data_IF_595974769211
#
_entry.id   IF_595974769211
#
_cell.length_a   1.000
_cell.length_b   1.000
_cell.length_c   1.000
_cell.angle_alpha   90.00
_cell.angle_beta   90.00
_cell.angle_gamma   90.00
#
_symmetry.space_group_name_H-M   'P 1'
#
loop_
_entity.id
_entity.type
_entity.pdbx_description
1 polymer ?
#
# COMPACT_ATOMS: atom_id res chain seq x y z
N UNK A 1 32.57 8.74 -33.12
CA UNK A 1 32.82 7.65 -33.59
C UNK A 1 33.32 6.54 -32.32
N UNK A 2 32.33 6.15 -31.31
CA UNK A 2 32.59 5.33 -30.37
C UNK A 2 31.42 4.08 -29.94
N UNK A 3 31.70 2.85 -30.95
CA UNK A 3 31.40 2.10 -30.78
C UNK A 3 30.41 1.42 -29.30
N UNK A 4 29.05 1.52 -29.00
CA UNK A 4 28.24 1.03 -28.03
C UNK A 4 28.54 -0.33 -27.89
N UNK A 5 28.98 -1.02 -27.28
CA UNK A 5 29.06 -2.68 -26.93
C UNK A 5 27.66 -3.09 -26.30
N UNK A 6 26.28 -4.09 -27.34
CA UNK A 6 25.74 -4.19 -26.56
C UNK A 6 26.78 -5.61 -26.16
N UNK A 7 25.97 -5.82 -25.22
CA UNK A 7 26.07 -7.01 -24.49
C UNK A 7 25.46 -7.73 -24.77
N UNK A 8 25.07 -8.54 -25.59
CA UNK A 8 24.27 -10.04 -25.83
C UNK A 8 24.12 -10.75 -25.16
N UNK A 9 23.69 -11.14 -23.95
CA UNK A 9 23.87 -13.00 -23.37
C UNK A 9 23.03 -13.52 -24.38
N UNK A 10 23.92 -14.17 -24.91
CA UNK A 10 23.14 -15.93 -25.76
C UNK A 10 22.25 -16.60 -25.08
N UNK A 11 20.81 -16.51 -25.38
CA UNK A 11 20.16 -17.40 -24.93
C UNK A 11 20.41 -19.08 -26.02
N UNK A 12 20.64 -20.04 -25.49
CA UNK A 12 20.59 -21.35 -26.77
C UNK A 12 18.81 -21.85 -27.15
N UNK A 13 18.94 -22.01 -28.36
CA UNK A 13 18.01 -22.05 -29.13
C UNK A 13 17.57 -23.39 -29.01
N UNK A 14 16.33 -24.14 -28.12
CA UNK A 14 15.79 -25.42 -28.48
C UNK A 14 14.13 -24.92 -27.96
N UNK A 15 13.38 -25.41 -29.37
CA UNK A 15 12.26 -25.65 -29.47
C UNK A 15 11.73 -26.99 -28.89
N UNK A 16 11.12 -27.78 -27.92
CA UNK A 16 11.09 -29.25 -27.29
C UNK A 16 10.23 -28.98 -26.09
N UNK A 17 8.74 -30.10 -26.03
CA UNK A 17 7.68 -30.17 -25.55
C UNK A 17 8.04 -29.82 -24.55
N UNK A 18 7.20 -29.39 -23.72
CA UNK A 18 7.21 -29.26 -21.85
C UNK A 18 7.19 -29.87 -21.13
N UNK A 19 8.89 -30.46 -20.65
CA UNK A 19 8.89 -31.70 -19.88
C UNK A 19 7.94 -31.70 -18.39
N UNK A 20 7.79 -32.49 -18.60
CA UNK A 20 7.21 -33.05 -17.03
C UNK A 20 8.35 -32.41 -15.84
N UNK A 21 7.96 -31.50 -14.90
CA UNK A 21 8.67 -30.86 -13.60
C UNK A 21 8.56 -31.56 -12.63
N UNK A 22 9.88 -32.07 -12.46
CA UNK A 22 10.41 -32.97 -11.49
C UNK A 22 10.70 -32.17 -9.96
N UNK A 23 9.88 -32.55 -9.55
CA UNK A 23 9.90 -32.24 -7.67
C UNK A 23 10.73 -31.67 -6.95
N UNK A 24 11.12 -30.24 -7.43
CA UNK A 24 12.48 -29.84 -6.91
C UNK A 24 12.86 -28.48 -7.58
N UNK A 25 12.04 -28.08 -8.72
CA UNK A 25 12.88 -26.74 -9.58
C UNK A 25 12.29 -26.17 -9.11
N UNK A 26 12.81 -24.53 -8.80
CA UNK A 26 12.51 -23.37 -8.34
C UNK A 26 11.76 -23.17 -9.96
N UNK A 27 10.34 -22.09 -9.42
CA UNK A 27 9.36 -21.63 -10.39
C UNK A 27 9.88 -20.34 -10.48
N UNK A 28 9.20 -20.03 -11.78
CA UNK A 28 9.76 -18.76 -12.21
C UNK A 28 7.92 -18.01 -12.44
N UNK A 29 8.65 -16.66 -11.47
CA UNK A 29 7.28 -16.28 -11.21
C UNK A 29 7.43 -14.71 -12.19
N UNK A 30 6.77 -14.10 -12.83
CA UNK A 30 6.89 -12.91 -14.05
C UNK A 30 5.88 -11.57 -13.55
N UNK A 31 6.45 -10.63 -12.47
CA UNK A 31 5.55 -9.66 -11.75
C UNK A 31 5.52 -8.59 -13.37
N UNK A 32 4.62 -7.93 -13.57
CA UNK A 32 4.38 -6.79 -14.34
C UNK A 32 3.77 -5.53 -14.15
N UNK A 33 5.37 -5.00 -13.87
CA UNK A 33 5.13 -3.58 -13.32
C UNK A 33 4.76 -2.38 -14.05
N UNK A 34 3.85 -1.54 -13.95
CA UNK A 34 3.60 -0.56 -14.52
C UNK A 34 4.05 0.87 -14.14
N UNK A 35 5.53 1.23 -14.25
CA UNK A 35 6.29 2.22 -13.98
C UNK A 35 6.20 3.95 -14.78
N UNK A 36 5.18 3.69 -15.65
CA UNK A 36 5.26 4.98 -16.42
C UNK A 36 4.93 6.41 -15.95
N UNK A 37 4.66 5.80 -14.77
CA UNK A 37 4.84 7.22 -13.88
C UNK A 37 6.25 7.49 -13.04
N UNK A 38 7.06 6.75 -13.43
CA UNK A 38 8.40 6.78 -11.87
C UNK A 38 9.76 7.21 -13.04
N UNK A 39 10.38 7.53 -12.77
CA UNK A 39 11.53 8.10 -13.36
C UNK A 39 12.59 8.29 -12.74
N UNK A 40 13.90 7.86 -13.34
CA UNK A 40 15.28 8.10 -12.46
C UNK A 40 15.21 7.69 -10.86
N UNK A 41 14.56 6.37 -10.44
CA UNK A 41 14.14 6.07 -9.13
C UNK A 41 14.93 5.00 -8.86
N UNK A 42 15.77 4.74 -7.83
CA UNK A 42 16.83 3.73 -7.46
C UNK A 42 16.00 3.09 -6.53
N UNK A 43 16.02 1.42 -7.15
CA UNK A 43 15.21 -0.13 -6.30
C UNK A 43 16.18 -0.75 -5.72
N UNK A 44 17.30 -0.38 -6.27
CA UNK A 44 18.54 -1.17 -5.94
C UNK A 44 18.71 -1.86 -4.59
N UNK A 45 17.74 -1.31 -3.64
CA UNK A 45 17.84 -1.57 -1.91
C UNK A 45 17.36 -1.15 -1.59
N UNK A 46 15.62 -2.21 -2.06
CA UNK A 46 14.67 -1.72 -1.38
C UNK A 46 14.21 -1.76 0.31
N UNK A 47 15.12 -2.67 0.71
CA UNK A 47 15.24 -2.81 2.34
C UNK A 47 15.63 -1.63 3.19
N UNK A 48 15.86 -0.73 2.61
CA UNK A 48 16.19 0.77 3.43
C UNK A 48 14.98 1.63 3.15
N UNK A 49 13.81 1.14 2.41
CA UNK A 49 12.61 1.51 2.73
C UNK A 49 12.31 2.60 0.95
N UNK A 50 11.04 2.95 1.38
CA UNK A 50 10.44 3.80 -0.56
C UNK A 50 11.12 5.25 -0.41
N UNK A 51 11.89 4.95 -1.39
CA UNK A 51 12.18 5.99 -2.35
C UNK A 51 11.62 7.35 -2.71
N UNK A 52 10.22 7.67 -1.98
CA UNK A 52 9.32 8.54 -2.54
C UNK A 52 8.90 8.05 -3.80
N UNK A 53 8.46 6.76 -3.55
CA UNK A 53 7.40 6.34 -4.71
C UNK A 53 6.27 6.57 -4.46
N UNK A 54 4.86 5.60 -5.28
CA UNK A 54 4.01 5.26 -5.01
C UNK A 54 3.60 3.74 -4.38
N UNK A 55 3.17 3.90 -3.22
CA UNK A 55 3.29 2.14 -2.09
C UNK A 55 2.94 1.42 -3.02
N UNK A 56 2.43 1.43 -4.16
CA UNK A 56 2.10 -0.14 -5.10
C UNK A 56 3.41 -0.47 -5.84
N UNK A 57 3.65 0.48 -6.43
CA UNK A 57 5.17 0.24 -7.71
C UNK A 57 5.93 -0.25 -6.45
N UNK A 58 6.18 0.26 -5.22
CA UNK A 58 7.46 -0.15 -4.14
C UNK A 58 7.01 -1.48 -3.88
N UNK A 59 5.57 -1.79 -3.46
CA UNK A 59 5.24 -3.39 -2.93
C UNK A 59 5.76 -4.18 -3.91
N UNK A 60 5.10 -3.48 -5.57
CA UNK A 60 5.67 -4.68 -6.72
C UNK A 60 7.10 -5.04 -6.40
N UNK A 61 7.94 -4.22 -5.94
CA UNK A 61 9.85 -4.48 -6.52
C UNK A 61 10.19 -4.88 -5.09
N UNK A 62 9.60 -4.17 -3.92
CA UNK A 62 9.93 -5.19 -2.56
C UNK A 62 9.66 -6.68 -2.45
N UNK A 63 8.39 -7.02 -2.66
CA UNK A 63 8.06 -8.71 -3.00
C UNK A 63 8.77 -8.85 -3.53
N UNK A 64 9.16 -8.77 -4.93
CA UNK A 64 9.82 -9.39 -6.11
C UNK A 64 10.96 -9.56 -5.45
N UNK A 65 11.51 -8.34 -4.90
CA UNK A 65 12.73 -8.81 -4.31
C UNK A 65 13.45 -9.49 -3.24
N UNK A 66 12.41 -9.63 -2.20
CA UNK A 66 12.45 -10.15 -0.90
C UNK A 66 11.86 -12.06 -1.55
N UNK A 67 10.99 -12.39 -2.36
CA UNK A 67 10.49 -13.64 -2.87
C UNK A 67 11.82 -14.13 -3.57
N UNK A 68 12.79 -13.74 -4.25
CA UNK A 68 13.61 -13.95 -4.79
C UNK A 68 15.11 -14.19 -4.02
N UNK A 69 15.26 -13.34 -3.18
CA UNK A 69 16.18 -13.01 -1.73
C UNK A 69 16.27 -14.49 -1.03
N UNK A 70 14.66 -14.63 -0.84
CA UNK A 70 14.70 -16.11 -0.09
C UNK A 70 14.73 -17.12 -0.85
N UNK A 71 14.81 -17.43 -1.92
CA UNK A 71 14.96 -18.58 -2.84
C UNK A 71 13.60 -19.06 -3.22
N UNK A 72 12.74 -18.59 -2.50
CA UNK A 72 10.92 -18.69 -2.82
C UNK A 72 10.72 -19.05 -4.54
N UNK A 73 10.99 -18.38 -5.15
CA UNK A 73 10.70 -18.26 -6.91
C UNK A 73 12.17 -17.50 -7.63
N UNK A 74 11.90 -18.11 -8.80
CA UNK A 74 13.21 -17.08 -9.43
C UNK A 74 12.11 -16.11 -10.42
N UNK A 75 12.31 -14.51 -9.80
CA UNK A 75 11.42 -13.52 -10.37
C UNK A 75 12.04 -12.68 -11.77
N UNK A 76 11.15 -12.56 -12.64
CA UNK A 76 11.46 -11.81 -13.67
C UNK A 76 10.55 -10.20 -13.30
N UNK A 77 11.16 -9.66 -13.64
CA UNK A 77 10.38 -8.07 -13.17
C UNK A 77 9.61 -7.34 -14.70
N UNK A 78 9.13 -7.53 -15.29
CA UNK A 78 8.75 -6.68 -16.30
C UNK A 78 8.44 -5.18 -16.03
N UNK A 79 9.04 -4.07 -16.74
CA UNK A 79 9.05 -2.89 -16.65
C UNK A 79 9.02 -2.09 -17.75
N UNK A 80 8.26 -0.53 -17.81
CA UNK A 80 8.43 0.77 -19.04
C UNK A 80 9.67 0.95 -19.37
N UNK A 81 9.97 1.75 -17.85
CA UNK A 81 10.58 3.00 -17.83
C UNK A 81 12.33 2.72 -17.86
N UNK A 82 13.24 2.78 -18.25
CA UNK A 82 14.67 2.53 -18.85
C UNK A 82 15.54 2.67 -17.99
N UNK A 83 15.10 4.41 -17.02
CA UNK A 83 16.21 5.18 -16.53
C UNK A 83 15.83 5.09 -15.07
N UNK A 84 14.57 3.23 -14.25
CA UNK A 84 14.62 3.09 -13.04
C UNK A 84 15.87 1.95 -12.98
N UNK A 85 16.27 1.58 -11.92
CA UNK A 85 17.31 0.76 -11.25
C UNK A 85 16.59 0.34 -10.17
N UNK A 86 16.71 -1.36 -10.75
CA UNK A 86 15.93 -2.53 -9.85
C UNK A 86 17.04 -3.17 -9.16
N UNK A 87 17.01 -3.56 -8.01
CA UNK A 87 17.58 -5.06 -7.31
C UNK A 87 17.95 -6.53 -8.39
N UNK A 88 19.23 -6.50 -8.15
CA UNK A 88 20.05 -7.46 -8.51
C UNK A 88 19.78 -8.78 -8.23
N UNK A 89 18.63 -8.98 -7.51
CA UNK A 89 18.26 -10.12 -7.15
C UNK A 89 17.22 -11.01 -8.38
N UNK A 90 16.35 -9.53 -8.71
CA UNK A 90 15.36 -9.95 -10.04
C UNK A 90 15.62 -9.22 -10.90
N UNK A 91 15.45 -10.42 -12.36
CA UNK A 91 15.75 -10.27 -13.87
C UNK A 91 14.88 -9.43 -14.36
N UNK A 92 15.33 -7.86 -14.31
CA UNK A 92 14.61 -6.52 -14.37
C UNK A 92 14.77 -6.31 -16.01
N UNK A 93 13.66 -6.61 -16.83
CA UNK A 93 13.24 -6.42 -18.31
C UNK A 93 12.38 -5.50 -18.78
N UNK A 94 12.86 -4.73 -19.27
CA UNK A 94 12.11 -3.91 -20.01
C UNK A 94 11.70 -3.69 -21.35
N UNK A 95 10.63 -3.32 -21.41
CA UNK A 95 9.33 -3.53 -22.68
C UNK A 95 9.07 -2.21 -23.42
N UNK A 96 9.38 -1.79 -24.37
CA UNK A 96 9.01 -0.69 -25.41
C UNK A 96 7.30 -0.77 -25.38
N UNK A 97 6.65 -1.65 -25.62
CA UNK A 97 5.72 -1.67 -25.66
C UNK A 97 4.35 -3.01 -24.95
N UNK A 98 3.93 -2.44 -24.20
CA UNK A 98 3.38 -3.46 -23.01
C UNK A 98 2.46 -4.11 -23.81
N UNK A 99 1.29 -4.56 -24.52
CA UNK A 99 0.89 -5.11 -25.51
C UNK A 99 1.60 -6.07 -26.08
N UNK A 100 2.15 -5.85 -27.38
CA UNK A 100 3.26 -6.77 -28.07
C UNK A 100 4.54 -7.17 -27.65
N UNK A 101 5.37 -6.00 -26.63
CA UNK A 101 6.19 -6.35 -26.38
C UNK A 101 6.66 -7.48 -25.23
N UNK A 102 5.63 -7.42 -24.71
CA UNK A 102 4.95 -8.46 -23.91
C UNK A 102 5.08 -9.99 -24.36
N UNK A 103 4.05 -10.34 -25.32
CA UNK A 103 4.46 -11.36 -25.90
C UNK A 103 5.70 -12.36 -26.58
N UNK A 104 6.62 -10.90 -27.28
CA UNK A 104 7.40 -11.37 -27.66
C UNK A 104 8.43 -11.94 -26.24
N UNK A 105 8.50 -10.84 -25.05
CA UNK A 105 8.80 -11.37 -24.14
C UNK A 105 9.02 -12.51 -23.06
N UNK A 106 8.02 -13.22 -23.28
CA UNK A 106 7.16 -14.34 -22.46
C UNK A 106 7.63 -15.51 -23.60
N UNK A 107 7.55 -15.83 -24.85
CA UNK A 107 8.25 -16.91 -26.13
C UNK A 107 10.01 -16.85 -25.70
N UNK A 108 10.79 -15.87 -25.32
CA UNK A 108 11.88 -15.69 -25.12
C UNK A 108 12.40 -16.17 -23.73
N UNK A 109 11.68 -15.83 -22.86
CA UNK A 109 11.89 -16.23 -21.25
C UNK A 109 11.91 -17.62 -20.76
N UNK A 110 11.39 -18.50 -21.89
CA UNK A 110 11.65 -19.56 -21.37
C UNK A 110 10.14 -20.15 -20.88
N UNK A 111 10.09 -21.25 -19.77
CA UNK A 111 8.77 -21.60 -19.23
C UNK A 111 8.68 -20.69 -18.04
N UNK A 112 7.10 -19.86 -17.87
CA UNK A 112 6.99 -19.39 -16.82
C UNK A 112 5.76 -20.03 -15.75
N UNK A 113 5.61 -19.91 -14.67
CA UNK A 113 4.94 -20.65 -14.22
C UNK A 113 3.86 -19.67 -13.68
N UNK A 114 3.80 -18.50 -13.35
CA UNK A 114 2.70 -17.72 -13.12
C UNK A 114 2.98 -16.18 -13.02
N UNK A 115 2.28 -15.45 -13.26
CA UNK A 115 2.43 -13.78 -13.56
C UNK A 115 1.88 -13.19 -12.53
N UNK A 116 2.13 -12.06 -12.17
CA UNK A 116 1.75 -11.02 -11.00
C UNK A 116 1.79 -9.94 -11.58
N UNK A 117 0.16 -9.28 -11.90
CA UNK A 117 -0.57 -8.45 -12.62
C UNK A 117 -0.40 -7.70 -11.52
N UNK A 118 -1.03 -6.21 -11.98
CA UNK A 118 -1.54 -5.22 -10.66
C UNK A 118 -2.94 -5.14 -11.30
N UNK A 119 -3.83 -5.82 -10.35
CA UNK A 119 -5.47 -5.69 -10.19
C UNK A 119 -5.57 -3.96 -10.09
N UNK A 120 -6.33 -3.57 -10.87
CA UNK A 120 -7.28 -2.30 -11.00
C UNK A 120 -8.25 -2.23 -12.41
N UNK A 121 -8.94 -0.97 -11.93
CA UNK A 121 -9.96 -1.01 -12.90
C UNK A 121 -9.79 -1.00 -14.71
N UNK A 122 -9.06 -0.33 -14.83
CA UNK A 122 -8.40 -0.22 -16.30
C UNK A 122 -7.79 -1.59 -16.85
N UNK A 123 -7.53 -2.59 -16.27
CA UNK A 123 -6.60 -4.07 -16.57
C UNK A 123 -7.83 -4.48 -17.93
N UNK A 124 -9.03 -4.99 -17.55
CA UNK A 124 -9.55 -5.37 -18.44
C UNK A 124 -9.45 -4.54 -19.44
N UNK A 125 -9.84 -3.34 -20.03
CA UNK A 125 -9.82 -2.23 -20.78
C UNK A 125 -8.06 -1.94 -21.79
N UNK A 126 -7.33 -2.57 -20.60
CA UNK A 126 -5.65 -2.43 -21.54
C UNK A 126 -5.68 -3.71 -21.83
N UNK A 127 -6.30 -4.47 -22.14
CA UNK A 127 -6.16 -6.16 -22.65
C UNK A 127 -5.16 -6.95 -22.57
N UNK A 128 -4.11 -6.77 -21.57
CA UNK A 128 -3.19 -7.56 -21.54
C UNK A 128 -2.96 -8.63 -21.32
N UNK A 129 -4.25 -9.06 -20.57
CA UNK A 129 -4.26 -10.70 -20.52
C UNK A 129 -4.27 -11.48 -22.07
N UNK A 130 -5.09 -10.61 -23.13
CA UNK A 130 -4.92 -11.72 -24.16
C UNK A 130 -3.47 -11.98 -24.80
N UNK A 131 -2.24 -11.13 -24.21
CA UNK A 131 -1.39 -11.50 -24.68
C UNK A 131 -0.25 -12.14 -24.01
N UNK A 132 -1.16 -12.72 -22.69
CA UNK A 132 -0.41 -14.21 -21.89
C UNK A 132 -0.77 -15.16 -22.41
N UNK A 133 0.03 -16.59 -22.72
CA UNK A 133 -0.52 -17.37 -23.29
C UNK A 133 -1.66 -18.08 -22.66
N UNK A 134 -2.14 -18.90 -23.29
CA UNK A 134 -3.09 -19.67 -22.62
C UNK A 134 -2.75 -20.84 -21.45
N UNK A 135 -2.97 -21.21 -20.21
CA UNK A 135 -2.65 -22.05 -19.51
C UNK A 135 -1.36 -21.66 -18.51
N UNK A 136 -0.87 -20.30 -18.79
CA UNK A 136 -0.33 -19.69 -17.35
C UNK A 136 -1.55 -18.86 -16.67
N UNK A 137 -1.23 -19.16 -15.45
CA UNK A 137 -1.96 -18.82 -14.33
C UNK A 137 -1.53 -17.27 -14.11
N UNK A 138 -2.53 -16.10 -13.88
CA UNK A 138 -2.35 -15.05 -13.33
C UNK A 138 -2.76 -14.92 -11.76
N UNK A 139 -2.30 -13.93 -11.23
CA UNK A 139 -2.41 -14.01 -9.79
C UNK A 139 -3.02 -11.99 -10.67
N UNK A 140 -4.06 -11.50 -9.71
CA UNK A 140 -4.22 -10.00 -9.66
C UNK A 140 -4.22 -9.26 -7.91
N UNK A 141 -2.94 -8.88 -7.95
CA UNK A 141 -2.63 -8.38 -6.85
C UNK A 141 -3.30 -6.57 -7.09
N UNK A 142 -4.26 -6.71 -5.70
CA UNK A 142 -5.06 -5.16 -5.81
C UNK A 142 -4.83 -4.60 -4.81
N UNK A 143 -4.36 -3.23 -4.54
CA UNK A 143 -3.99 -2.47 -4.09
C UNK A 143 -5.22 -1.45 -3.69
N UNK A 144 -6.43 -1.15 -4.43
CA UNK A 144 -7.39 -0.57 -4.78
C UNK A 144 -8.75 -1.27 -4.56
N UNK A 145 -9.32 -0.47 -4.03
CA UNK A 145 -11.04 -1.12 -4.19
C UNK A 145 -11.36 -1.49 -5.95
N UNK A 146 -12.26 -2.26 -5.92
CA UNK A 146 -12.49 -2.09 -7.59
C UNK A 146 -13.95 -2.06 -8.18
N UNK A 147 -14.13 -1.82 -9.36
CA UNK A 147 -15.41 -1.34 -9.81
C UNK A 147 -16.16 -3.27 -9.51
N UNK A 148 -17.84 -3.12 -9.61
CA UNK A 148 -18.23 -4.60 -9.95
C UNK A 148 -18.41 -5.01 -11.81
N UNK A 149 -17.71 -3.88 -12.40
CA UNK A 149 -17.65 -4.52 -13.93
C UNK A 149 -15.77 -5.37 -13.52
N UNK A 150 -15.04 -4.69 -13.05
CA UNK A 150 -13.79 -5.55 -12.93
C UNK A 150 -14.13 -6.68 -12.30
N UNK A 151 -14.49 -6.76 -10.82
CA UNK A 151 -14.70 -8.06 -10.50
C UNK A 151 -15.85 -8.94 -10.97
N UNK A 152 -16.17 -8.46 -11.72
CA UNK A 152 -17.16 -9.65 -12.97
C UNK A 152 -16.41 -10.12 -14.07
N UNK A 153 -15.43 -9.40 -14.59
CA UNK A 153 -14.43 -9.67 -15.59
C UNK A 153 -13.65 -11.02 -14.77
N UNK A 154 -12.79 -10.40 -13.86
CA UNK A 154 -11.95 -11.51 -13.12
C UNK A 154 -12.64 -12.53 -12.79
N UNK A 155 -13.65 -12.50 -12.05
CA UNK A 155 -14.67 -13.79 -12.25
C UNK A 155 -14.49 -15.07 -13.89
N UNK A 156 -15.10 -14.31 -14.79
CA UNK A 156 -15.27 -14.46 -16.12
C UNK A 156 -13.95 -15.05 -16.58
N UNK A 157 -12.90 -14.29 -16.29
CA UNK A 157 -11.52 -14.91 -16.82
C UNK A 157 -10.71 -15.61 -16.13
N UNK A 158 -10.57 -16.81 -17.19
CA UNK A 158 -10.06 -18.45 -16.82
C UNK A 158 -8.34 -18.29 -15.80
N UNK A 159 -7.86 -17.04 -16.76
CA UNK A 159 -6.40 -17.42 -16.31
C UNK A 159 -5.99 -16.83 -15.14
N UNK A 160 -7.28 -15.89 -14.51
CA UNK A 160 -7.17 -14.72 -12.90
C UNK A 160 -7.63 -16.23 -12.30
N UNK A 161 -6.46 -16.75 -11.54
CA UNK A 161 -6.99 -17.62 -10.96
C UNK A 161 -6.85 -17.38 -9.51
N UNK A 162 -6.17 -16.21 -9.24
CA UNK A 162 -6.64 -15.80 -7.89
C UNK A 162 -6.47 -14.17 -7.89
N UNK A 163 -7.29 -13.52 -6.69
CA UNK A 163 -7.49 -12.42 -6.51
C UNK A 163 -6.62 -11.88 -5.24
N UNK A 164 -5.66 -11.47 -5.35
CA UNK A 164 -4.96 -11.04 -3.41
C UNK A 164 -5.34 -9.53 -3.38
N UNK A 165 -6.21 -9.59 -2.30
CA UNK A 165 -6.26 -7.83 -1.87
C UNK A 165 -5.57 -7.71 -0.63
N UNK A 166 -5.15 -6.10 -0.28
CA UNK A 166 -4.08 -6.37 0.53
C UNK A 166 -4.30 -5.79 1.96
N UNK A 167 -5.72 -6.10 1.92
CA UNK A 167 -6.50 -5.77 2.91
C UNK A 167 -7.64 -6.62 3.65
N UNK A 168 -7.58 -6.85 4.71
CA UNK A 168 -8.65 -8.08 5.09
C UNK A 168 -10.14 -7.32 5.23
N UNK A 169 -9.98 -6.60 5.18
CA UNK A 169 -11.06 -5.24 5.11
C UNK A 169 -11.62 -4.96 3.38
N UNK A 170 -10.52 -4.87 2.88
CA UNK A 170 -10.93 -4.83 1.47
C UNK A 170 -11.61 -5.84 0.51
N UNK A 171 -10.79 -7.25 1.12
CA UNK A 171 -11.13 -8.38 1.19
C UNK A 171 -12.88 -8.97 1.23
N UNK A 172 -13.21 -8.21 2.52
CA UNK A 172 -14.44 -8.11 3.12
C UNK A 172 -15.41 -7.57 2.28
N UNK A 173 -15.25 -6.33 1.58
CA UNK A 173 -15.73 -5.77 1.02
C UNK A 173 -16.34 -6.29 -0.51
N UNK A 174 -15.34 -6.69 -0.93
CA UNK A 174 -15.66 -7.61 -2.15
C UNK A 174 -16.29 -9.11 -2.30
N UNK A 175 -16.55 -9.37 -0.57
CA UNK A 175 -17.77 -10.87 -0.39
C UNK A 175 -19.03 -10.60 -1.26
N UNK A 176 -19.48 -11.46 -2.05
CA UNK A 176 -20.99 -11.50 -2.94
C UNK A 176 -20.61 -10.68 -4.14
N UNK A 177 -19.31 -9.97 -4.61
CA UNK A 177 -18.69 -10.15 -6.21
C UNK A 177 -18.54 -12.03 -6.72
N UNK A 178 -18.68 -11.61 -7.65
CA UNK A 178 -18.47 -12.51 -8.20
C UNK A 178 -17.39 -13.48 -8.80
N UNK A 179 -16.04 -12.67 -8.51
CA UNK A 179 -15.11 -13.07 -8.30
C UNK A 179 -14.25 -13.43 -7.09
N UNK A 180 -15.14 -13.21 -5.90
CA UNK A 180 -14.98 -13.69 -4.71
C UNK A 180 -14.27 -15.24 -4.24
N UNK A 181 -15.01 -16.16 -5.17
CA UNK A 181 -14.32 -17.32 -4.82
C UNK A 181 -13.31 -17.79 -5.03
N UNK A 182 -12.44 -17.15 -6.26
CA UNK A 182 -11.11 -16.44 -6.34
C UNK A 182 -10.26 -16.29 -5.06
N UNK A 183 -10.83 -15.07 -4.26
CA UNK A 183 -10.26 -14.03 -3.49
C UNK A 183 -9.51 -14.71 -2.20
N UNK A 184 -8.30 -13.91 -1.94
CA UNK A 184 -8.13 -13.93 -0.89
C UNK A 184 -6.88 -12.97 -0.35
N UNK A 185 -6.93 -12.48 0.96
CA UNK A 185 -5.55 -11.11 1.26
C UNK A 185 -4.58 -11.63 1.68
N UNK A 186 -3.37 -10.99 1.15
CA UNK A 186 -2.07 -10.80 2.02
C UNK A 186 -1.40 -9.47 1.86
N UNK A 187 -1.93 -8.79 3.37
CA UNK A 187 -1.00 -7.57 3.77
C UNK A 187 0.30 -6.97 2.67
N UNK A 188 0.84 -5.61 2.44
CA UNK A 188 1.78 -5.29 2.17
C UNK A 188 2.77 -5.48 2.84
N UNK A 189 4.18 -6.06 2.64
CA UNK A 189 5.22 -5.86 3.30
C UNK A 189 6.17 -4.86 3.95
N UNK A 190 6.18 -4.72 5.38
CA UNK A 190 7.38 -3.94 5.65
C UNK A 190 8.78 -4.31 6.27
N UNK A 191 9.75 -3.17 5.40
CA UNK A 191 11.14 -3.34 5.80
C UNK A 191 10.92 -2.62 7.56
N UNK A 192 10.68 -3.35 8.61
CA UNK A 192 11.08 -2.83 9.96
C UNK A 192 12.24 -1.73 10.37
N UNK A 193 12.04 -0.30 10.41
CA UNK A 193 12.97 0.08 10.09
C UNK A 193 13.89 0.01 11.37
N UNK A 194 15.27 0.39 11.47
CA UNK A 194 16.10 0.40 12.65
C UNK A 194 15.23 0.79 13.57
N UNK A 195 15.19 0.52 15.35
CA UNK A 195 15.12 1.19 16.16
C UNK A 195 15.96 2.29 16.22
N UNK A 196 15.13 3.37 16.16
CA UNK A 196 16.29 4.72 16.61
C UNK A 196 15.98 4.72 18.59
N UNK A 197 17.77 4.88 18.88
CA UNK A 197 17.50 5.32 20.64
C UNK A 197 17.30 6.96 20.73
N UNK A 198 17.21 7.72 19.63
CA UNK A 198 16.69 9.05 19.80
C UNK A 198 15.08 9.36 20.55
N UNK A 199 15.05 10.04 21.80
CA UNK A 199 13.81 10.08 22.53
C UNK A 199 13.26 10.93 22.06
N UNK A 200 11.72 10.37 21.93
CA UNK A 200 10.62 10.84 21.59
C UNK A 200 10.24 12.40 22.00
N UNK A 201 9.97 13.17 21.27
CA UNK A 201 9.55 14.48 21.34
C UNK A 201 7.85 14.58 21.09
N UNK A 202 7.35 15.82 21.70
CA UNK A 202 5.99 16.32 21.31
C UNK A 202 5.90 16.58 19.72
N UNK A 203 6.15 15.96 18.85
CA UNK A 203 5.94 16.18 17.93
C UNK A 203 4.82 14.92 16.72
N UNK A 204 4.07 15.21 16.30
CA UNK A 204 3.27 14.13 15.39
C UNK A 204 3.98 14.66 13.92
N UNK A 205 3.69 13.39 13.33
CA UNK A 205 4.13 13.25 11.97
C UNK A 205 3.08 12.42 11.18
N UNK A 206 3.07 13.22 9.51
CA UNK A 206 1.62 13.09 8.73
C UNK A 206 3.08 12.66 7.64
N UNK A 207 2.41 11.43 6.88
CA UNK A 207 3.09 11.15 6.02
C UNK A 207 2.23 10.62 4.40
N UNK A 208 1.81 11.20 3.64
CA UNK A 208 0.83 10.88 2.57
C UNK A 208 0.80 11.96 1.33
N UNK A 209 0.38 11.29 0.17
CA UNK A 209 0.44 12.14 -0.82
C UNK A 209 -0.45 13.76 -0.66
N UNK A 210 0.13 14.85 -1.03
CA UNK A 210 -0.48 15.87 -0.31
C UNK A 210 -1.51 16.29 -1.47
N UNK A 211 -2.38 15.67 -1.90
CA UNK A 211 -3.87 15.44 -2.47
C UNK A 211 -5.68 15.57 -1.48
N UNK A 212 -6.41 16.53 -2.15
CA UNK A 212 -7.59 16.39 -1.59
C UNK A 212 -8.17 15.02 -0.95
N UNK A 213 -7.59 13.58 -1.46
CA UNK A 213 -7.95 12.51 -1.77
C UNK A 213 -7.86 11.95 -0.14
N UNK A 214 -6.15 11.95 -0.19
CA UNK A 214 -5.19 12.06 1.01
C UNK A 214 -5.28 13.11 2.47
N UNK A 215 -6.59 13.89 2.49
CA UNK A 215 -7.11 14.61 3.68
C UNK A 215 -6.89 15.17 4.09
N UNK A 216 -5.29 15.85 4.38
CA UNK A 216 -4.32 16.56 4.99
C UNK A 216 -5.11 18.20 5.33
N UNK A 217 -5.59 18.45 4.41
CA UNK A 217 -6.56 19.65 4.83
C UNK A 217 -7.59 19.91 6.10
N UNK A 218 -8.50 17.94 6.61
CA UNK A 218 -8.69 18.04 7.56
C UNK A 218 -7.73 18.05 8.80
N UNK A 219 -6.80 17.54 8.95
CA UNK A 219 -4.95 17.45 9.84
C UNK A 219 -5.56 19.21 10.21
N UNK A 220 -5.04 19.92 8.60
CA UNK A 220 -4.51 21.40 9.11
C UNK A 220 -5.87 21.82 9.51
N UNK A 221 -7.56 21.58 9.54
CA UNK A 221 -8.22 22.70 10.12
C UNK A 221 -8.53 21.86 11.59
N UNK A 222 -8.29 20.92 12.24
CA UNK A 222 -8.14 20.37 13.87
C UNK A 222 -6.78 20.67 14.11
N UNK A 223 -5.64 20.76 13.75
CA UNK A 223 -4.48 20.89 14.45
C UNK A 223 -4.06 22.40 14.90
N UNK A 224 -5.09 23.42 14.75
CA UNK A 224 -4.78 24.72 15.66
C UNK A 224 -5.72 24.35 17.18
N UNK A 225 -6.48 23.42 16.91
CA UNK A 225 -7.48 23.14 18.72
C UNK A 225 -6.15 22.01 19.22
N UNK A 226 -5.61 21.28 18.46
CA UNK A 226 -4.51 20.76 19.45
C UNK A 226 -3.46 21.36 19.86
N UNK A 227 -2.94 22.19 19.08
CA UNK A 227 -2.12 23.07 19.17
C UNK A 227 -2.06 23.96 20.24
N UNK A 228 -3.50 24.32 20.19
CA UNK A 228 -4.10 25.40 21.52
C UNK A 228 -3.86 24.50 23.16
N UNK A 229 -4.37 23.09 22.81
CA UNK A 229 -4.23 22.25 24.23
C UNK A 229 -2.93 21.81 24.69
N UNK A 230 -1.72 21.28 23.48
CA UNK A 230 -0.88 21.25 23.81
C UNK A 230 0.23 22.22 22.70
N UNK A 231 0.73 23.57 23.52
CA UNK A 231 1.27 24.39 23.34
C UNK A 231 2.93 24.00 22.58
N UNK A 232 3.11 22.97 22.87
CA UNK A 232 4.49 22.65 22.87
C UNK A 232 5.30 21.24 21.80
N UNK A 233 3.11 20.66 21.41
CA UNK A 233 3.38 20.17 20.37
C UNK A 233 3.41 20.79 19.03
N UNK A 234 4.25 19.77 18.06
CA UNK A 234 4.76 19.67 16.68
C UNK A 234 4.24 19.00 15.82
N UNK A 235 3.63 19.10 14.40
CA UNK A 235 3.93 18.65 13.18
C UNK A 235 4.64 18.59 12.03
N UNK A 236 5.17 17.56 11.94
CA UNK A 236 6.01 17.09 10.68
C UNK A 236 5.26 16.90 9.55
N UNK A 237 5.44 17.15 8.40
CA UNK A 237 4.35 16.75 7.49
C UNK A 237 5.62 16.42 6.19
N UNK A 238 4.94 14.74 5.65
CA UNK A 238 6.01 14.30 4.48
C UNK A 238 5.18 14.17 3.29
N UNK A 239 5.38 14.69 2.62
CA UNK A 239 5.17 14.48 1.50
C UNK A 239 4.83 15.71 0.13
N UNK A 240 4.23 15.28 -1.28
CA UNK A 240 4.26 16.21 -2.08
C UNK A 240 3.28 15.70 -2.74
N UNK A 241 2.29 16.48 -3.41
CA UNK A 241 1.59 16.24 -5.35
C UNK A 241 2.08 15.60 -5.99
N UNK A 242 4.01 16.12 -6.30
CA UNK A 242 4.26 15.31 -7.46
C UNK A 242 4.86 13.76 -7.56
N UNK A 243 4.17 13.66 -6.40
CA UNK A 243 4.29 11.56 -6.45
C UNK A 243 3.72 11.15 -7.42
N UNK A 244 2.63 11.59 -8.13
CA UNK A 244 1.91 11.13 -9.51
C UNK A 244 1.45 11.98 -10.48
N UNK A 245 2.33 13.65 -9.59
CA UNK A 245 2.24 14.85 -10.99
C UNK A 245 3.46 15.39 -10.65
N UNK A 246 4.67 14.35 -11.64
CA UNK A 246 5.86 15.73 -11.42
C UNK A 246 6.21 16.96 -11.91
N UNK A 247 4.66 17.22 -12.95
CA UNK A 247 4.71 18.27 -13.52
C UNK A 247 3.76 19.59 -13.34
N UNK A 248 3.53 19.06 -12.27
CA UNK A 248 2.56 19.93 -11.21
C UNK A 248 3.24 21.21 -10.43
N UNK A 249 2.29 22.49 -11.34
CA UNK A 249 3.12 23.62 -10.91
C UNK A 249 2.49 23.73 -9.22
N UNK A 250 3.78 23.89 -8.22
CA UNK A 250 3.08 23.81 -6.74
C UNK A 250 2.66 25.59 -5.99
N UNK A 251 2.47 25.42 -5.23
CA UNK A 251 2.31 26.57 -4.54
C UNK A 251 3.15 27.42 -3.79
N UNK A 252 2.43 27.98 -2.60
CA UNK A 252 3.84 28.44 -2.13
C UNK A 252 4.45 27.98 -0.57
N UNK A 253 4.09 26.90 -0.46
CA UNK A 253 4.55 26.04 0.53
C UNK A 253 5.75 24.92 -0.29
N UNK A 254 5.71 24.69 -1.40
CA UNK A 254 6.58 24.33 -2.70
C UNK A 254 6.11 22.40 -1.96
N UNK A 255 4.77 22.24 -1.63
CA UNK A 255 4.29 20.60 -1.51
C UNK A 255 3.06 19.95 -2.07
N UNK A 256 2.31 21.02 -2.35
CA UNK A 256 0.93 20.62 -3.57
C UNK A 256 0.71 21.62 -4.43
N UNK A 257 -0.57 21.81 -5.46
CA UNK A 257 -1.15 22.90 -6.29
C UNK A 257 -1.62 23.77 -5.25
N UNK A 258 -1.44 24.69 -5.81
CA UNK A 258 -2.05 26.09 -4.95
C UNK A 258 -3.07 26.08 -4.69
N UNK A 259 -4.24 25.73 -5.24
CA UNK A 259 -5.69 25.73 -4.90
C UNK A 259 -5.41 24.75 -3.73
N UNK A 260 -5.16 23.96 -3.41
CA UNK A 260 -4.71 22.88 -2.29
C UNK A 260 -4.16 23.49 -1.04
N UNK A 261 -2.83 24.27 -1.52
CA UNK A 261 -1.88 24.68 -0.77
C UNK A 261 -2.88 25.99 0.16
N UNK A 262 -3.54 26.90 -0.87
CA UNK A 262 -4.22 27.44 -0.38
C UNK A 262 -5.37 27.50 0.64
N UNK A 263 -6.15 25.84 0.53
CA UNK A 263 -6.84 25.64 1.53
C UNK A 263 -6.47 24.91 2.88
N UNK A 264 -5.03 24.73 2.53
CA UNK A 264 -4.26 24.63 3.43
C UNK A 264 -4.06 25.35 4.52
N UNK A 265 -3.48 26.57 3.96
CA UNK A 265 -2.75 27.74 4.22
C UNK A 265 -4.40 28.73 5.30
N UNK A 266 -5.53 28.65 4.65
CA UNK A 266 -6.35 28.89 5.75
C UNK A 266 -6.89 28.55 6.53
N UNK A 267 -6.63 27.10 7.05
CA UNK A 267 -7.05 26.63 8.19
C UNK A 267 -5.52 26.60 8.92
N UNK A 268 -4.51 27.03 8.72
CA UNK A 268 -3.43 27.38 9.47
C UNK A 268 -2.95 29.14 9.42
N UNK A 269 -3.85 29.92 9.41
CA UNK A 269 -4.00 31.41 9.20
C UNK A 269 -2.87 32.19 8.46
N UNK A 270 -2.70 31.41 7.21
CA UNK A 270 -1.05 31.55 6.48
C UNK A 270 -0.21 31.74 7.42
N UNK A 271 0.18 31.29 8.70
CA UNK A 271 1.32 30.73 8.72
C UNK A 271 1.56 29.43 9.73
N UNK A 272 1.72 28.58 9.20
CA UNK A 272 2.18 27.21 9.79
C UNK A 272 3.37 27.18 10.29
N UNK A 273 4.07 28.06 10.60
CA UNK A 273 5.49 28.17 11.56
C UNK A 273 4.67 28.52 13.12
N UNK A 274 3.73 29.44 13.24
CA UNK A 274 3.22 29.71 14.45
C UNK A 274 2.33 28.75 15.05
N UNK A 275 1.65 27.94 14.30
CA UNK A 275 1.29 26.63 14.70
C UNK A 275 2.09 25.45 15.14
N UNK A 276 3.48 25.83 14.74
CA UNK A 276 4.66 24.61 14.87
C UNK A 276 4.38 23.63 13.95
N UNK A 277 4.12 23.67 12.52
CA UNK A 277 3.49 23.14 11.30
C UNK A 277 5.28 22.85 10.08
N UNK A 278 5.88 22.27 10.02
CA UNK A 278 6.79 21.87 8.91
C UNK A 278 6.73 21.26 8.31
N UNK A 279 6.72 21.78 6.61
CA UNK A 279 6.38 21.02 5.57
C UNK A 279 8.01 20.88 4.90
N UNK A 280 8.14 19.10 4.75
CA UNK A 280 9.35 18.46 4.36
C UNK A 280 9.35 18.30 2.92
N UNK A 281 8.41 18.17 2.22
CA UNK A 281 8.20 17.90 0.88
C UNK A 281 8.27 16.43 1.17
N UNK A 282 8.88 15.93 -0.66
CA UNK A 282 9.05 14.47 -0.82
C UNK A 282 10.31 14.20 -0.20
N UNK A 283 10.90 13.03 0.65
CA UNK A 283 11.48 12.47 1.27
C UNK A 283 11.64 10.92 0.88
N UNK A 284 12.97 10.59 0.91
CA UNK A 284 12.93 8.90 0.73
C UNK A 284 13.02 8.02 1.89
N UNK A 285 14.12 7.91 2.06
CA UNK A 285 14.47 6.77 3.81
C UNK A 285 14.94 7.58 4.55
N UNK A 286 15.59 9.27 4.33
CA UNK A 286 15.83 10.18 5.22
C UNK A 286 14.26 10.38 6.23
N UNK A 287 13.06 10.25 5.65
CA UNK A 287 11.92 10.69 6.29
C UNK A 287 12.02 9.63 7.90
N UNK A 288 13.07 8.24 7.82
CA UNK A 288 12.80 7.47 8.94
C UNK A 288 13.42 8.36 10.36
N UNK A 289 14.28 9.39 10.35
CA UNK A 289 14.93 10.11 10.92
C UNK A 289 14.14 11.08 11.63
N UNK A 290 12.94 11.64 10.97
CA UNK A 290 11.95 12.63 11.11
C UNK A 290 10.80 11.30 11.98
N UNK A 291 10.33 10.54 11.75
CA UNK A 291 9.36 9.47 12.36
C UNK A 291 10.16 8.97 13.72
N UNK A 292 11.13 8.54 13.75
CA UNK A 292 12.27 8.43 14.90
C UNK A 292 11.61 9.11 16.05
N UNK A 293 11.72 10.60 15.39
CA UNK A 293 11.57 11.44 17.03
C UNK A 293 9.91 11.92 17.49
N UNK A 294 9.11 11.26 16.30
CA UNK A 294 7.91 11.42 16.52
C UNK A 294 7.12 10.92 17.72
N UNK A 295 6.55 11.41 18.40
CA UNK A 295 5.21 10.37 19.51
C UNK A 295 3.91 10.19 19.26
N UNK A 296 3.29 10.23 18.13
CA UNK A 296 2.10 10.16 17.39
C UNK A 296 2.36 10.12 16.11
N UNK A 297 1.83 9.28 14.83
CA UNK A 297 1.59 9.31 13.83
C UNK A 297 0.27 9.18 13.92
N UNK A 298 0.19 10.52 12.90
CA UNK A 298 -1.15 11.00 12.04
C UNK A 298 -1.31 10.77 10.53
N UNK A 299 -2.02 9.52 10.21
CA UNK A 299 -1.90 8.81 8.29
C UNK A 299 -2.90 9.78 7.77
N UNK A 300 -3.52 9.02 6.90
CA UNK A 300 -4.62 9.98 6.08
C UNK A 300 -6.11 10.05 7.15
N UNK A 301 -6.02 11.52 7.92
CA UNK A 301 -7.34 11.69 8.50
C UNK A 301 -8.74 11.38 7.84
N UNK A 302 -8.44 11.10 6.93
CA UNK A 302 -9.94 10.44 6.55
C UNK A 302 -9.94 8.93 6.28
N UNK A 303 -9.02 8.11 6.25
CA UNK A 303 -8.86 7.14 6.48
C UNK A 303 -9.33 6.71 4.92
N UNK A 304 -10.09 7.42 4.28
CA UNK A 304 -11.10 7.15 3.21
C UNK A 304 -10.15 6.22 1.46
N UNK A 305 -10.64 5.50 1.17
CA UNK A 305 -9.83 4.59 0.45
C UNK A 305 -8.65 3.73 0.77
N UNK A 306 -7.78 4.07 1.63
CA UNK A 306 -7.05 3.05 2.09
C UNK A 306 -7.17 1.61 2.87
N UNK A 307 -6.72 0.93 1.69
CA UNK A 307 -6.24 -0.76 1.98
C UNK A 307 -5.75 -0.93 3.38
N UNK A 308 -4.43 -1.09 2.51
CA UNK A 308 -3.06 -1.11 3.61
C UNK A 308 -2.19 -0.20 4.04
N UNK A 309 -2.64 0.80 4.51
CA UNK A 309 -1.21 2.25 4.13
C UNK A 309 -0.14 1.72 5.05
N UNK A 310 0.72 1.82 3.99
CA UNK A 310 2.46 1.81 3.88
C UNK A 310 2.57 2.65 5.74
N UNK A 311 1.94 4.30 5.26
CA UNK A 311 2.38 5.29 6.15
C UNK A 311 2.20 4.99 7.52
N UNK A 312 1.00 4.07 8.00
CA UNK A 312 0.52 3.09 9.13
C UNK A 312 1.62 2.79 9.50
N UNK A 313 2.45 1.62 8.35
CA UNK A 313 3.26 0.69 8.92
C UNK A 313 3.86 1.40 9.15
N UNK A 314 4.92 1.65 8.68
CA UNK A 314 5.87 2.93 8.82
C UNK A 314 6.17 3.90 9.73
N UNK A 315 4.80 4.59 10.79
CA UNK A 315 4.85 5.26 11.67
C UNK A 315 4.93 3.79 13.08
N UNK A 316 4.62 2.68 12.60
CA UNK A 316 4.16 2.21 13.86
C UNK A 316 5.50 1.28 13.89
N UNK A 317 6.24 1.21 12.96
CA UNK A 317 7.44 0.38 12.58
C UNK A 317 8.59 1.55 13.39
N UNK A 318 8.38 2.63 13.28
CA UNK A 318 9.12 3.67 14.17
C UNK A 318 8.97 4.14 15.82
N UNK A 319 8.15 3.00 16.60
CA UNK A 319 7.25 3.89 17.66
C UNK A 319 6.31 4.62 17.74
N UNK A 320 5.54 5.26 16.78
CA UNK A 320 4.72 5.89 16.92
C UNK A 320 3.50 5.77 17.06
N UNK A 321 3.00 5.81 18.36
CA UNK A 321 1.53 5.45 18.77
C UNK A 321 0.45 6.59 17.49
N UNK A 322 -0.35 5.74 16.66
CA UNK A 322 -0.79 5.70 15.73
C UNK A 322 -2.51 6.42 16.53
N UNK A 323 -2.95 7.45 15.82
CA UNK A 323 -4.13 7.99 15.74
C UNK A 323 -4.92 8.05 13.89
N UNK A 324 -5.55 7.49 13.77
CA UNK A 324 -6.49 7.21 12.54
C UNK A 324 -8.15 6.99 12.81
N UNK A 325 -8.72 7.11 11.88
CA UNK A 325 -10.23 7.11 11.66
C UNK A 325 -10.06 6.15 11.54
N UNK A 326 -11.60 5.25 12.27
CA UNK A 326 -12.22 4.05 12.19
C UNK A 326 -12.91 3.84 10.75
N UNK A 327 -11.84 3.54 10.08
CA UNK A 327 -12.19 3.46 8.32
C UNK A 327 -11.11 2.51 7.53
N UNK A 328 -12.06 1.63 6.74
CA UNK A 328 -10.84 0.79 5.71
C UNK A 328 -10.02 0.25 5.97
N UNK A 329 -8.55 0.22 5.55
CA UNK A 329 -7.52 -0.51 6.04
C UNK A 329 -6.47 -0.30 7.17
N UNK A 330 -7.74 1.28 7.71
CA UNK A 330 -7.33 1.81 8.77
C UNK A 330 -7.43 0.68 10.47
N UNK A 331 -7.96 0.16 10.17
CA UNK A 331 -8.82 -1.01 10.51
C UNK A 331 -8.27 -2.36 10.87
N UNK A 332 -7.33 -2.67 9.74
CA UNK A 332 -6.29 -3.59 9.73
C UNK A 332 -5.34 -3.74 10.51
N UNK A 333 -4.37 -1.95 10.00
CA UNK A 333 -3.35 -1.99 10.49
C UNK A 333 -3.21 -0.84 12.01
N UNK A 334 -4.46 -0.85 12.36
CA UNK A 334 -3.61 -0.70 13.81
C UNK A 334 -4.84 -1.09 15.13
N UNK A 335 -4.18 -1.46 15.87
CA UNK A 335 -4.64 -2.08 17.27
C UNK A 335 -5.48 -1.12 18.04
N UNK A 336 -7.18 -1.25 17.89
CA UNK A 336 -7.38 0.33 18.26
C UNK A 336 -7.12 -0.28 20.16
N UNK A 337 -6.71 0.98 21.00
CA UNK A 337 -6.35 1.35 22.02
C UNK A 337 -5.30 -0.32 22.71
N UNK A 338 -4.51 -0.24 21.42
CA UNK A 338 -3.11 -1.31 22.03
C UNK A 338 -2.22 -0.50 21.58
N UNK A 339 -2.27 -0.30 19.94
CA UNK A 339 -1.03 -0.13 18.93
C UNK A 339 -1.08 1.97 18.50
N UNK A 340 -2.14 2.08 19.22
CA UNK A 340 -2.81 3.32 19.16
C UNK A 340 -4.32 3.80 19.03
N UNK A 341 -4.95 4.43 18.36
CA UNK A 341 -6.24 4.69 18.01
C UNK A 341 -7.46 4.91 17.08
N UNK A 342 -8.24 3.98 16.64
CA UNK A 342 -9.17 4.42 15.66
C UNK A 342 -10.29 5.16 16.27
N UNK A 343 -10.39 6.07 15.79
CA UNK A 343 -11.22 6.93 16.28
C UNK A 343 -12.55 7.82 14.97
N UNK A 344 -14.07 8.00 15.87
CA UNK A 344 -15.23 7.58 15.05
C UNK A 344 -15.64 8.87 14.29
N UNK A 345 -14.91 10.32 15.09
CA UNK A 345 -15.04 11.39 14.72
C UNK A 345 -13.93 12.22 14.89
N UNK A 346 -14.06 13.74 14.59
CA UNK A 346 -12.51 14.91 14.50
C UNK A 346 -12.89 14.88 15.95
N UNK A 347 -13.69 14.77 17.31
CA UNK A 347 -13.84 15.32 18.44
C UNK A 347 -12.68 14.03 19.36
N UNK A 348 -13.07 13.26 19.36
CA UNK A 348 -12.24 11.98 19.39
C UNK A 348 -11.08 12.13 18.62
N UNK A 349 -11.04 12.13 17.71
CA UNK A 349 -9.72 12.18 16.95
C UNK A 349 -8.60 13.36 17.79
N UNK A 350 -9.20 14.45 17.47
CA UNK A 350 -8.32 15.62 18.74
C UNK A 350 -8.02 14.97 20.30
N UNK A 351 -9.13 14.63 20.93
CA UNK A 351 -9.08 14.12 22.25
C UNK A 351 -7.52 13.15 22.22
N UNK A 352 -8.23 12.27 21.98
CA UNK A 352 -7.10 11.16 21.54
C UNK A 352 -5.55 11.79 21.47
N UNK A 353 -5.28 12.54 20.30
CA UNK A 353 -3.77 12.99 19.94
C UNK A 353 -3.64 14.06 21.15
N UNK A 354 -4.01 14.94 21.88
CA UNK A 354 -4.22 16.16 23.05
C UNK A 354 -3.61 14.22 24.06
N UNK A 355 -4.62 13.10 24.07
CA UNK A 355 -4.24 12.50 25.58
C UNK A 355 -2.96 12.13 25.55
N UNK A 356 -2.42 11.55 24.27
CA UNK A 356 -1.24 10.94 23.71
C UNK A 356 -0.24 12.08 23.89
N UNK A 357 0.15 13.00 23.50
CA UNK A 357 0.61 14.52 24.15
C UNK A 357 0.92 14.63 25.46
N UNK A 358 -0.08 14.19 26.34
CA UNK A 358 -0.25 14.81 27.37
C UNK A 358 0.30 13.32 28.75
N UNK A 359 0.61 12.46 27.82
CA UNK A 359 0.85 11.26 28.36
C UNK A 359 2.08 10.29 27.62
N UNK A 360 2.76 10.63 28.16
CA UNK A 360 4.42 10.08 27.09
C UNK A 360 4.50 8.62 27.28
N UNK A 361 4.10 8.57 28.53
CA UNK A 361 4.32 6.97 28.91
C UNK A 361 3.23 5.84 27.94
N UNK A 362 2.27 6.59 27.94
CA UNK A 362 0.86 5.95 27.03
C UNK A 362 1.31 6.12 25.49
N UNK A 363 1.79 6.80 24.87
CA UNK A 363 2.43 7.24 23.52
C UNK A 363 3.45 5.78 23.52
N UNK A 364 4.77 5.92 24.14
CA UNK A 364 5.26 4.64 24.44
C UNK A 364 4.87 3.44 24.07
N UNK A 365 3.66 3.08 25.49
CA UNK A 365 4.03 2.07 25.06
C UNK A 365 2.74 1.17 24.18
N UNK A 366 2.00 2.29 23.41
CA UNK A 366 0.98 2.26 22.32
C UNK A 366 2.33 1.97 21.34
N UNK A 367 3.23 3.02 21.03
CA UNK A 367 4.09 3.13 20.05
C UNK A 367 5.27 1.81 19.80
N UNK A 368 5.74 1.10 21.03
CA UNK A 368 6.20 -0.13 20.74
C UNK A 368 5.61 -1.09 20.59
N UNK A 369 3.62 -1.37 21.38
CA UNK A 369 3.10 -2.26 20.97
C UNK A 369 2.86 -2.46 19.27
N UNK A 370 2.69 -1.01 18.37
CA UNK A 370 2.58 -0.96 17.52
C UNK A 370 3.47 -1.52 16.83
N UNK A 371 4.80 -1.01 16.92
CA UNK A 371 5.77 -2.03 16.24
C UNK A 371 5.96 -2.97 16.17
N UNK A 372 5.83 -4.20 17.40
CA UNK A 372 5.59 -5.45 17.35
C UNK A 372 4.38 -6.06 16.53
N UNK A 373 3.47 -5.25 16.47
CA UNK A 373 2.57 -5.56 15.87
C UNK A 373 2.58 -6.21 14.53
N UNK A 374 3.32 -4.76 14.07
CA UNK A 374 3.51 -4.54 12.73
C UNK A 374 5.24 -5.27 12.26
N UNK A 375 5.51 -5.94 12.73
CA UNK A 375 6.66 -6.90 12.66
C UNK A 375 6.03 -8.19 12.45
N UNK A 376 5.38 -8.65 13.13
CA UNK A 376 4.81 -9.53 13.59
C UNK A 376 3.57 -9.82 12.14
N UNK A 377 3.01 -9.21 11.84
CA UNK A 377 2.10 -9.20 10.69
C UNK A 377 2.06 -8.84 9.42
N UNK A 378 2.91 -7.61 9.77
CA UNK A 378 3.52 -7.16 8.33
C UNK A 378 4.93 -7.40 7.59
N UNK A 379 5.60 -7.90 8.28
CA UNK A 379 7.47 -7.67 7.86
C UNK A 379 7.42 -9.03 7.05
N UNK A 380 8.23 -8.31 5.86
CA UNK A 380 8.38 -9.40 4.55
C UNK A 380 8.64 -10.87 5.09
N UNK A 381 9.22 -11.21 5.95
CA UNK A 381 9.78 -12.57 6.42
C UNK A 381 8.18 -12.92 6.52
N UNK A 382 6.86 -12.64 7.30
CA UNK A 382 5.40 -13.35 7.33
C UNK A 382 5.12 -13.34 5.80
N UNK A 383 4.89 -12.22 5.37
CA UNK A 383 4.35 -11.76 3.93
C UNK A 383 4.65 -12.67 3.25
N UNK A 384 6.08 -12.93 2.60
CA UNK A 384 6.87 -13.99 1.88
C UNK A 384 6.62 -15.57 2.65
N UNK A 385 5.90 -16.17 3.48
CA UNK A 385 5.41 -17.13 3.84
C UNK A 385 4.05 -17.18 3.27
N UNK A 386 2.90 -16.51 3.51
CA UNK A 386 1.89 -16.44 3.28
C UNK A 386 1.61 -16.72 1.40
N UNK A 387 2.65 -15.47 0.80
CA UNK A 387 2.93 -15.51 -0.96
C UNK A 387 3.19 -17.40 -0.94
N UNK A 388 4.04 -17.70 -0.30
CA UNK A 388 4.24 -19.29 -0.79
C UNK A 388 3.54 -20.10 -1.05
N UNK A 389 2.51 -20.16 0.34
CA UNK A 389 1.27 -20.67 0.71
C UNK A 389 0.63 -20.12 -0.56
N UNK A 390 0.25 -19.06 -1.58
CA UNK A 390 -0.43 -18.92 -2.78
C UNK A 390 -0.33 -19.57 -3.77
N UNK A 391 1.29 -19.25 -3.81
CA UNK A 391 1.82 -19.68 -4.75
C UNK A 391 1.62 -21.35 -5.43
N UNK A 392 2.00 -22.30 -4.05
CA UNK A 392 1.71 -23.76 -4.11
C UNK A 392 0.48 -23.88 -4.28
N UNK A 393 -0.94 -23.21 -3.61
CA UNK A 393 -1.88 -23.51 -4.07
C UNK A 393 -2.26 -23.29 -5.85
N UNK A 394 -1.49 -22.23 -6.56
CA UNK A 394 -1.90 -21.58 -7.77
C UNK A 394 -1.10 -22.61 -8.40
N UNK A 395 -0.03 -23.13 -8.33
CA UNK A 395 0.63 -24.68 -8.81
C UNK A 395 0.22 -25.67 -8.86
N UNK A 396 -0.43 -26.15 -7.98
CA UNK A 396 -1.38 -27.52 -7.32
C UNK A 396 -2.01 -27.12 -8.54
N UNK A 397 -2.95 -26.37 -8.87
CA UNK A 397 -4.43 -25.84 -9.50
C UNK A 397 -5.15 -26.19 -7.99
N UNK A 398 -4.72 -26.33 -6.59
CA UNK A 398 -5.50 -26.71 -5.58
C UNK A 398 -6.54 -25.65 -5.37
N UNK A 399 -7.84 -25.44 -4.98
CA UNK A 399 -8.93 -24.46 -4.53
C UNK A 399 -8.42 -23.80 -3.79
N UNK A 400 -8.69 -22.40 -3.21
CA UNK A 400 -8.04 -21.40 -2.03
C UNK A 400 -8.14 -22.24 -1.14
N UNK A 401 -7.80 -22.22 -0.32
CA UNK A 401 -7.15 -22.68 1.21
C UNK A 401 -8.32 -21.61 1.80
N UNK A 402 -8.37 -20.38 1.39
CA UNK A 402 -9.03 -19.21 2.24
C UNK A 402 -10.43 -19.18 2.55
N UNK A 403 -11.19 -19.88 3.49
CA UNK A 403 -12.86 -19.58 3.61
C UNK A 403 -12.90 -18.36 3.78
N UNK A 404 -13.15 -17.24 2.83
CA UNK A 404 -13.75 -16.07 2.62
C UNK A 404 -14.68 -15.88 3.29
N UNK A 405 -15.81 -16.61 3.40
CA UNK A 405 -17.06 -16.96 3.97
C UNK A 405 -16.60 -16.29 5.97
N UNK A 406 -15.90 -16.81 6.69
CA UNK A 406 -15.16 -16.41 7.91
C UNK A 406 -14.94 -14.69 8.21
N UNK A 407 -15.01 -13.96 6.98
CA UNK A 407 -14.64 -12.65 7.01
C UNK A 407 -15.74 -12.06 7.05
N UNK A 408 -17.02 -12.64 5.94
CA UNK A 408 -17.90 -11.71 6.20
C UNK A 408 -19.14 -11.59 7.08
N UNK A 409 -18.91 -12.07 8.51
CA UNK A 409 -19.50 -12.01 10.12
C UNK A 409 -19.16 -10.38 10.42
N UNK A 410 -17.20 -10.26 10.62
CA UNK A 410 -16.97 -9.52 10.69
C UNK A 410 -17.51 -8.19 10.45
N UNK A 411 -17.88 -7.86 9.21
CA UNK A 411 -17.81 -6.66 8.73
C UNK A 411 -19.84 -5.96 8.18
N UNK A 412 -19.95 -5.36 9.35
CA UNK A 412 -21.92 -4.48 9.47
C UNK A 412 -21.48 -4.06 7.99
N UNK A 413 -22.92 -4.14 7.41
CA UNK A 413 -23.23 -3.04 6.80
C UNK A 413 -22.56 -3.38 5.23
N UNK A 414 -21.85 -4.60 5.33
CA UNK A 414 -20.63 -4.92 4.11
C UNK A 414 -21.81 -4.38 2.65
N UNK A 415 -22.65 -4.71 1.96
CA UNK A 415 -23.61 -4.17 1.12
C UNK A 415 -22.99 -2.40 1.00
N UNK A 416 -23.59 -1.96 1.85
CA UNK A 416 -23.39 -0.41 2.04
C UNK A 416 -21.36 0.17 1.82
N UNK A 417 -21.04 -0.21 2.71
CA UNK A 417 -19.89 -0.27 2.37
C UNK A 417 -19.29 -0.98 1.03
N UNK A 418 -19.29 -1.89 0.48
CA UNK A 418 -19.13 -2.17 -0.91
C UNK A 418 -19.24 -1.29 -1.66
N UNK A 419 -20.89 -1.00 -1.72
CA UNK A 419 -21.67 0.00 -2.49
C UNK A 419 -20.57 1.39 -2.75
N UNK A 420 -20.27 2.05 -1.16
CA UNK A 420 -19.34 3.18 -1.29
C UNK A 420 -18.14 2.98 -1.41
N UNK A 421 -17.44 2.12 -1.29
CA UNK A 421 -16.02 1.74 -1.80
C UNK A 421 -15.94 1.79 -3.58
N UNK A 422 -17.05 1.28 -4.06
CA UNK A 422 -17.34 1.29 -5.72
C UNK A 422 -17.01 2.71 -6.08
N UNK A 423 -18.45 3.31 -5.19
CA UNK A 423 -18.43 4.74 -5.75
C UNK A 423 -18.05 5.76 -5.57
N UNK A 424 -17.64 5.96 -4.31
CA UNK A 424 -16.89 6.77 -3.77
C UNK A 424 -18.13 7.90 -3.01
N UNK A 425 -19.12 7.33 -2.49
CA UNK A 425 -19.87 8.74 -2.07
C UNK A 425 -20.47 9.31 -0.73
N UNK A 426 -19.41 10.57 -0.45
CA UNK A 426 -19.85 11.33 0.58
C UNK A 426 -21.09 10.71 1.76
N UNK A 427 -22.37 10.52 0.78
CA UNK A 427 -23.49 10.19 1.77
C UNK A 427 -23.70 9.31 2.28
N UNK A 428 -23.20 8.10 1.53
CA UNK A 428 -22.96 6.61 1.62
C UNK A 428 -21.78 6.75 2.90
N UNK A 429 -20.66 7.32 2.51
CA UNK A 429 -19.71 7.14 3.74
C UNK A 429 -20.35 7.80 4.93
N UNK A 430 -20.94 8.97 5.24
CA UNK A 430 -21.85 9.08 6.28
C UNK A 430 -22.72 8.32 7.01
N UNK A 431 -23.16 7.88 6.22
CA UNK A 431 -24.01 6.42 6.84
C UNK A 431 -23.65 5.57 7.05
N UNK A 432 -22.75 5.18 6.38
CA UNK A 432 -21.87 3.75 7.40
C UNK A 432 -21.59 4.20 8.43
N UNK A 433 -20.85 5.78 8.51
CA UNK A 433 -19.79 6.08 10.11
C UNK A 433 -21.62 6.80 10.66
N UNK A 434 -22.41 7.02 10.37
CA UNK A 434 -23.69 7.33 11.49
C UNK A 434 -23.93 5.44 11.80
N UNK A 435 -24.15 4.87 11.32
CA UNK A 435 -24.19 3.33 11.79
C UNK A 435 -23.88 2.88 12.45
N UNK A 436 -22.26 3.11 11.93
CA UNK A 436 -20.84 2.61 13.06
C UNK A 436 -21.03 3.20 14.22
N UNK A 437 -21.39 4.80 14.57
CA UNK A 437 -21.33 5.08 15.60
C UNK A 437 -22.66 4.56 16.72
N UNK A 438 -23.91 4.07 15.90
CA UNK A 438 -25.29 3.88 16.93
C UNK A 438 -24.83 2.22 17.18
N UNK A 439 -24.09 1.70 16.55
CA UNK A 439 -23.51 0.41 17.44
C UNK A 439 -22.63 0.56 18.13
N UNK A 440 -21.56 1.21 18.33
CA UNK A 440 -20.78 1.37 19.00
C UNK A 440 -21.23 1.55 20.36
N UNK A 441 -22.24 2.39 20.52
CA UNK A 441 -23.62 2.93 21.20
C UNK A 441 -23.73 1.47 22.10
N UNK A 442 -24.81 0.54 21.47
CA UNK A 442 -25.17 -0.87 21.67
C UNK A 442 -23.91 -1.18 22.20
N UNK A 443 -22.67 -1.61 21.82
CA UNK A 443 -21.88 -2.58 22.04
C UNK A 443 -21.17 -2.24 23.63
N UNK A 444 -21.37 -0.97 24.08
CA UNK A 444 -20.84 -0.48 25.26
C UNK A 444 -21.87 -0.80 26.47
N UNK A 445 -22.91 -1.36 26.05
CA UNK A 445 -24.03 -1.94 26.80
C UNK A 445 -23.97 -3.63 27.20
N UNK A 446 -22.80 -4.16 26.46
CA UNK A 446 -22.54 -5.79 26.97
C UNK A 446 -20.95 -5.85 27.23
#
# INVERSE_FOLDING_TARGET
>A
MGAEQQVVYGVPETAGARPSVSAGSVRTVLFLLDDSKIKSTDFTEPQLGNPAVGGTEFNFVSLAHELATRGLARIALVHRDRTNIYPKTVLALAINDYPGGLRELLNRLGPIDCIVVRGHDSLPSAGILNFIPDGIPVIAWTHNHLRSSTLSYFAACEQIRRVVYVGREQCALAAGAPSYYKSTYIPNGLYVPPLSRVAKQPRAVYIGHLVPEKGFHRLARLWPRIRRACPTAELDVIGSSKVYRPEERLGPLGVASLSYESLILRYLRNDPAKFGVTFHGMMGTEKYGVMSRAMVGLPNPTGFTECCPGSVLEMSGCEAAVVAMRQWGMCDTVLDQVSGFLCRDDEEYVDRVVSLFANPCMAASMGAAGQRFVTDSFSYEVVCEQWKRLFNEVFSSAAPSYSASALAGRYPLRRLRSANSRVHSPQLQALVGFVDRVRGIFLKRY
#
